data_IF_159465211274
#
_entry.id   IF_159465211274
#
_cell.length_a   1.000
_cell.length_b   1.000
_cell.length_c   1.000
_cell.angle_alpha   90.00
_cell.angle_beta   90.00
_cell.angle_gamma   90.00
#
_symmetry.space_group_name_H-M   'P 1'
#
loop_
_entity.id
_entity.type
_entity.pdbx_description
1 polymer ?
#
# COMPACT_ATOMS: atom_id res chain seq x y z
N UNK A 1 -17.48 15.79 -6.29
CA UNK A 1 -16.90 15.21 -6.58
C UNK A 1 -17.75 14.69 -7.97
N UNK A 2 -16.70 14.20 -9.20
CA UNK A 2 -17.36 14.16 -10.42
C UNK A 2 -17.73 12.56 -10.15
N UNK A 3 -19.01 12.53 -10.85
CA UNK A 3 -19.61 10.81 -10.38
C UNK A 3 -18.27 9.75 -11.20
N UNK A 4 -18.28 9.25 -10.40
CA UNK A 4 -17.41 7.58 -11.39
C UNK A 4 -18.92 7.44 -12.23
N UNK A 5 -18.79 7.64 -13.43
CA UNK A 5 -19.92 7.66 -14.42
C UNK A 5 -19.48 5.70 -14.63
N UNK A 6 -19.79 5.02 -14.03
CA UNK A 6 -19.35 3.15 -14.30
C UNK A 6 -19.84 3.16 -15.60
N UNK A 7 -20.63 3.84 -16.45
CA UNK A 7 -20.62 3.20 -17.94
C UNK A 7 -20.23 4.10 -18.59
N UNK A 8 -19.71 5.24 -18.28
CA UNK A 8 -18.82 6.59 -19.01
C UNK A 8 -17.33 5.09 -19.85
N UNK A 9 -17.91 4.28 -20.69
CA UNK A 9 -16.43 3.44 -21.32
C UNK A 9 -15.76 4.52 -22.20
N UNK A 10 -15.48 5.99 -22.15
CA UNK A 10 -14.63 6.79 -22.84
C UNK A 10 -13.20 6.59 -21.98
N UNK A 11 -12.39 5.75 -22.12
CA UNK A 11 -10.97 5.71 -21.53
C UNK A 11 -10.57 7.01 -22.78
N UNK A 12 -10.77 8.03 -22.52
CA UNK A 12 -10.07 9.17 -22.71
C UNK A 12 -9.57 9.76 -22.17
N UNK A 13 -9.90 10.18 -21.06
CA UNK A 13 -9.41 10.56 -19.74
C UNK A 13 -7.50 9.63 -19.75
N UNK A 14 -6.59 10.27 -19.73
CA UNK A 14 -5.20 9.56 -19.73
C UNK A 14 -5.67 9.10 -18.05
N UNK A 15 -5.07 7.82 -18.15
CA UNK A 15 -4.73 7.46 -16.54
C UNK A 15 -3.08 8.37 -16.38
N UNK A 16 -3.12 9.93 -16.14
CA UNK A 16 -2.51 10.02 -15.79
C UNK A 16 -2.39 9.64 -14.18
N UNK A 17 -1.59 9.13 -13.30
CA UNK A 17 -1.48 8.83 -12.36
C UNK A 17 -1.68 10.33 -11.91
N UNK A 18 -2.88 10.28 -11.07
CA UNK A 18 -2.38 11.73 -10.58
C UNK A 18 -1.46 12.24 -9.49
N UNK A 19 -0.59 13.21 -9.85
CA UNK A 19 0.41 13.84 -9.28
C UNK A 19 0.56 13.23 -8.12
N UNK A 20 1.29 12.31 -7.53
CA UNK A 20 1.66 12.07 -5.97
C UNK A 20 1.13 12.95 -5.29
N UNK A 21 0.32 13.36 -4.34
CA UNK A 21 -0.15 14.58 -3.47
C UNK A 21 1.34 15.26 -3.39
N UNK A 22 0.88 16.93 -3.89
CA UNK A 22 1.46 17.97 -4.01
C UNK A 22 2.89 17.85 -3.16
N UNK A 23 2.76 17.17 -1.72
CA UNK A 23 3.54 17.50 -0.60
C UNK A 23 4.89 16.41 -0.28
N UNK A 24 5.22 16.22 -1.53
CA UNK A 24 6.36 15.03 -1.44
C UNK A 24 7.73 15.10 -2.43
N UNK A 25 8.39 15.13 -2.41
CA UNK A 25 10.29 15.21 -3.06
C UNK A 25 10.47 13.76 -3.87
N UNK A 26 10.34 13.76 -5.35
CA UNK A 26 10.81 12.51 -6.24
C UNK A 26 12.15 12.26 -6.03
N UNK A 27 12.76 11.11 -5.17
CA UNK A 27 13.82 10.45 -4.82
C UNK A 27 14.40 9.88 -5.89
N UNK A 28 13.98 8.89 -6.67
CA UNK A 28 14.35 8.50 -7.91
C UNK A 28 13.42 7.45 -8.19
N UNK A 29 13.63 6.34 -8.81
CA UNK A 29 13.04 5.24 -8.84
C UNK A 29 13.55 4.01 -8.80
N UNK A 30 13.10 2.89 -8.60
CA UNK A 30 13.57 1.55 -7.92
C UNK A 30 13.09 0.38 -8.28
N UNK A 31 13.30 -0.71 -9.62
CA UNK A 31 12.61 -1.30 -10.22
C UNK A 31 11.70 -0.92 -10.97
N UNK A 32 11.47 -0.18 -11.44
CA UNK A 32 10.27 1.01 -12.05
C UNK A 32 9.71 1.66 -11.43
N UNK A 33 9.35 1.50 -9.90
CA UNK A 33 8.50 2.17 -9.29
C UNK A 33 9.14 3.03 -8.40
N UNK A 34 9.05 4.53 -8.56
CA UNK A 34 8.66 5.60 -8.31
C UNK A 34 9.05 6.09 -6.92
N UNK A 35 10.17 6.48 -6.14
CA UNK A 35 10.26 6.76 -4.86
C UNK A 35 9.96 8.29 -4.37
N UNK A 36 9.39 8.81 -3.46
CA UNK A 36 9.07 10.16 -2.87
C UNK A 36 9.55 10.16 -1.73
N UNK A 37 9.73 11.28 -0.88
CA UNK A 37 9.50 11.72 0.22
C UNK A 37 9.00 12.70 0.50
N UNK A 38 8.48 12.45 1.26
CA UNK A 38 7.39 13.23 2.35
C UNK A 38 7.64 14.47 2.68
N UNK A 39 6.96 15.69 2.61
CA UNK A 39 7.80 16.71 3.05
C UNK A 39 7.93 16.88 4.80
N UNK A 40 6.75 15.95 5.37
CA UNK A 40 6.82 15.91 6.52
C UNK A 40 8.27 15.50 7.28
N UNK A 41 9.10 14.74 6.62
CA UNK A 41 10.44 14.19 6.82
C UNK A 41 11.05 15.19 7.12
N UNK A 42 11.53 16.48 6.06
CA UNK A 42 12.05 17.61 6.33
C UNK A 42 11.55 18.47 6.94
N UNK A 43 10.39 18.68 7.12
CA UNK A 43 9.88 19.65 8.51
C UNK A 43 10.33 19.00 9.74
N UNK A 44 10.17 17.46 10.11
CA UNK A 44 10.97 17.00 11.09
C UNK A 44 12.14 17.11 11.11
N UNK A 45 13.28 16.76 10.39
CA UNK A 45 14.69 17.05 10.50
C UNK A 45 14.78 18.56 10.86
N UNK A 46 14.54 19.55 10.10
CA UNK A 46 14.64 21.02 10.78
C UNK A 46 14.11 21.34 12.08
N UNK A 47 12.95 20.60 12.68
CA UNK A 47 12.75 21.20 14.04
C UNK A 47 13.73 20.31 14.70
N UNK A 48 14.36 18.96 14.11
CA UNK A 48 15.61 18.19 15.42
C UNK A 48 16.38 19.20 14.99
N UNK A 49 16.96 19.55 13.80
CA UNK A 49 18.43 19.92 13.89
C UNK A 49 18.26 21.46 14.28
N UNK A 50 17.22 22.14 14.92
CA UNK A 50 17.03 23.42 15.53
C UNK A 50 16.78 23.19 16.78
N UNK A 51 16.52 22.30 16.86
CA UNK A 51 16.48 21.60 18.86
C UNK A 51 18.03 21.36 19.27
N UNK A 52 18.44 20.42 18.53
CA UNK A 52 19.92 20.24 18.83
C UNK A 52 21.09 21.30 18.41
N UNK A 53 20.39 22.46 17.44
CA UNK A 53 21.86 23.82 17.53
C UNK A 53 21.25 24.39 19.03
N UNK A 54 20.33 24.71 19.48
CA UNK A 54 19.47 25.30 20.42
C UNK A 54 20.30 25.30 21.86
N UNK A 55 20.17 23.37 21.75
CA UNK A 55 20.56 23.05 23.28
C UNK A 55 22.08 21.89 23.41
N UNK A 56 22.88 22.24 22.34
CA UNK A 56 23.96 21.66 22.15
C UNK A 56 24.83 22.12 22.94
N UNK A 57 24.37 23.43 23.75
CA UNK A 57 25.11 24.37 24.37
C UNK A 57 25.46 24.31 25.91
N UNK A 58 24.60 23.47 26.43
CA UNK A 58 23.61 23.53 27.30
C UNK A 58 25.27 22.37 28.23
N UNK A 59 25.28 22.39 29.75
CA UNK A 59 26.47 21.56 29.93
C UNK A 59 25.66 20.27 30.32
N UNK A 60 26.38 19.13 29.84
CA UNK A 60 25.52 17.55 30.07
C UNK A 60 25.37 17.58 28.48
N UNK A 61 25.65 18.35 27.14
CA UNK A 61 24.84 18.21 26.20
C UNK A 61 25.60 18.55 24.66
N UNK A 62 26.81 17.52 25.15
CA UNK A 62 28.14 18.00 24.35
C UNK A 62 28.09 16.44 22.91
N UNK A 63 27.03 15.63 23.64
CA UNK A 63 27.42 14.22 22.62
C UNK A 63 25.49 14.69 21.76
N UNK A 64 24.35 15.34 22.45
CA UNK A 64 23.36 15.37 21.58
C UNK A 64 23.38 15.42 20.03
N UNK A 65 24.23 15.65 19.22
CA UNK A 65 24.36 15.89 17.72
C UNK A 65 24.72 14.60 17.63
N UNK A 66 25.64 13.60 18.02
CA UNK A 66 26.01 12.55 17.88
C UNK A 66 24.84 11.49 18.12
N UNK A 67 24.27 11.28 19.49
CA UNK A 67 23.06 10.97 19.68
C UNK A 67 21.96 11.28 18.52
N UNK A 68 21.64 12.44 18.16
CA UNK A 68 20.36 13.04 17.37
C UNK A 68 20.77 12.31 16.11
N UNK A 69 21.97 11.77 15.30
CA UNK A 69 22.60 11.46 14.16
C UNK A 69 22.39 10.04 14.28
N UNK A 70 22.76 9.22 15.62
CA UNK A 70 22.49 7.57 15.61
C UNK A 70 21.13 7.10 15.70
N UNK A 71 20.47 8.52 16.26
CA UNK A 71 19.24 7.96 16.26
C UNK A 71 18.39 8.41 14.97
N UNK A 72 18.41 9.29 14.08
CA UNK A 72 18.13 9.31 12.59
C UNK A 72 18.61 8.12 12.05
N UNK A 73 20.21 8.27 11.95
CA UNK A 73 20.48 6.85 10.87
C UNK A 73 19.57 5.40 11.34
N UNK A 74 18.90 4.96 12.91
CA UNK A 74 18.81 3.89 12.89
C UNK A 74 17.00 3.98 12.47
N UNK A 75 16.44 5.13 12.73
CA UNK A 75 15.10 5.69 11.69
C UNK A 75 15.01 5.50 10.29
N UNK A 76 16.22 5.97 9.55
CA UNK A 76 16.24 5.69 8.53
C UNK A 76 15.77 4.20 7.70
N UNK A 77 16.98 3.07 9.05
CA UNK A 77 17.48 2.29 9.03
C UNK A 77 15.76 1.16 8.80
N UNK A 78 14.61 1.80 9.91
CA UNK A 78 13.79 1.09 9.59
C UNK A 78 12.65 1.42 8.44
N UNK A 79 12.90 2.57 7.85
CA UNK A 79 12.15 2.88 6.46
C UNK A 79 13.18 2.15 5.52
N UNK A 80 14.13 1.92 5.61
CA UNK A 80 14.49 0.69 4.55
C UNK A 80 13.92 -0.44 4.95
N UNK A 81 13.53 -1.24 5.99
CA UNK A 81 13.30 -2.49 6.62
C UNK A 81 12.06 -2.54 5.53
N UNK A 82 11.34 -1.43 5.94
CA UNK A 82 9.94 -1.25 5.20
C UNK A 82 9.80 -0.84 4.27
N UNK A 83 10.45 -0.71 3.49
CA UNK A 83 10.65 -0.61 2.23
C UNK A 83 11.31 -1.75 1.48
N UNK A 84 11.87 -2.52 2.17
CA UNK A 84 12.66 -4.06 1.33
C UNK A 84 11.08 -5.01 1.72
N UNK A 85 10.32 -4.84 2.37
CA UNK A 85 9.13 -5.73 3.08
C UNK A 85 8.22 -5.15 1.47
N UNK A 86 8.09 -4.25 1.19
CA UNK A 86 7.01 -3.71 0.57
C UNK A 86 7.36 -3.93 -1.09
N UNK A 87 8.95 -3.87 -1.29
CA UNK A 87 9.35 -4.19 -2.49
C UNK A 87 9.57 -5.55 -2.96
N UNK A 88 9.99 -6.18 -1.71
CA UNK A 88 9.64 -7.67 -1.73
C UNK A 88 8.03 -8.89 -2.32
N UNK A 89 7.29 -7.60 -1.72
CA UNK A 89 6.48 -8.35 -1.54
C UNK A 89 5.62 -7.48 -3.73
N UNK A 90 6.01 -6.38 -3.74
CA UNK A 90 6.22 -6.40 -5.30
C UNK A 90 6.73 -7.67 -5.85
N UNK A 91 7.86 -7.80 -6.05
CA UNK A 91 8.41 -9.33 -6.41
C UNK A 91 7.68 -10.08 -6.67
N UNK A 92 7.27 -10.61 -5.65
CA UNK A 92 6.62 -12.09 -5.27
C UNK A 92 4.91 -11.97 -5.76
N UNK A 93 4.42 -11.06 -5.88
CA UNK A 93 3.09 -11.01 -6.06
C UNK A 93 2.89 -10.03 -7.10
N UNK A 94 1.93 -10.08 -7.95
CA UNK A 94 1.41 -9.62 -9.38
C UNK A 94 1.07 -8.12 -8.81
N UNK A 95 1.00 -7.33 -7.84
CA UNK A 95 0.47 -6.41 -7.77
C UNK A 95 2.11 -5.27 -7.47
N UNK A 96 1.54 -4.48 -8.43
CA UNK A 96 2.65 -3.14 -8.65
C UNK A 96 2.59 -1.88 -8.23
N UNK A 97 2.97 -1.19 -7.53
CA UNK A 97 2.55 0.31 -7.41
C UNK A 97 3.72 1.14 -8.08
N UNK A 98 3.02 2.42 -8.63
CA UNK A 98 3.43 3.05 -9.28
C UNK A 98 4.89 3.84 -9.13
N UNK A 99 4.15 4.25 -7.42
CA UNK A 99 4.92 4.90 -6.52
C UNK A 99 4.80 4.19 -5.04
N UNK A 100 5.81 4.67 -4.39
CA UNK A 100 6.13 3.81 -2.76
C UNK A 100 5.93 5.74 -1.91
N UNK A 101 5.68 6.10 -1.43
CA UNK A 101 6.15 7.40 -0.52
C UNK A 101 6.77 6.95 1.07
N UNK A 102 7.97 7.81 1.47
CA UNK A 102 8.15 7.47 2.62
C UNK A 102 8.28 8.15 3.43
N UNK A 103 7.09 8.30 4.44
CA UNK A 103 7.01 9.35 5.48
C UNK A 103 7.82 9.44 6.84
N UNK A 104 7.10 10.31 7.68
CA UNK A 104 7.91 10.72 8.69
C UNK A 104 7.86 9.03 9.52
N UNK A 105 7.12 8.19 9.96
CA UNK A 105 6.67 7.18 10.11
C UNK A 105 7.23 6.07 9.49
N UNK A 106 7.30 6.31 8.35
CA UNK A 106 7.68 5.15 7.21
C UNK A 106 7.27 4.92 6.23
N UNK A 107 7.03 3.90 5.73
CA UNK A 107 6.59 3.47 4.20
C UNK A 107 4.85 3.77 4.44
N UNK A 108 4.84 4.86 3.65
CA UNK A 108 3.16 5.39 3.34
C UNK A 108 2.49 4.24 2.10
N UNK A 109 1.27 4.04 2.25
CA UNK A 109 0.76 3.59 1.08
C UNK A 109 0.16 4.41 0.34
N UNK A 110 0.37 4.51 -0.91
CA UNK A 110 0.18 5.69 -1.55
C UNK A 110 -1.46 5.29 -2.07
N UNK A 111 -2.35 6.14 -2.38
CA UNK A 111 -3.68 5.85 -1.99
C UNK A 111 -4.12 4.67 -2.84
N UNK A 112 -4.82 3.65 -2.79
CA UNK A 112 -4.86 2.31 -3.23
C UNK A 112 -5.95 2.00 -4.49
N UNK A 113 -6.55 3.48 -4.56
CA UNK A 113 -7.27 3.24 -6.15
C UNK A 113 -6.55 3.87 -7.21
N UNK A 114 -5.42 4.57 -6.86
CA UNK A 114 -4.67 5.15 -7.94
C UNK A 114 -3.21 4.27 -8.44
N UNK A 115 -3.39 2.67 -7.25
CA UNK A 115 -2.56 2.05 -8.26
C UNK A 115 -3.02 1.49 -9.39
N UNK A 116 -2.13 1.61 -10.30
CA UNK A 116 -2.27 0.51 -11.83
C UNK A 116 -2.47 -0.81 -11.41
N UNK A 117 -2.54 -1.44 -10.34
CA UNK A 117 -2.95 -2.88 -10.14
C UNK A 117 -3.45 -2.66 -8.65
N UNK A 118 -4.38 -2.58 -8.12
CA UNK A 118 -4.68 -2.14 -7.00
C UNK A 118 -4.46 -3.57 -6.07
N UNK A 119 -4.05 -3.51 -5.24
CA UNK A 119 -3.63 -4.68 -4.07
C UNK A 119 -4.65 -5.54 -3.82
N UNK A 120 -4.63 -6.65 -3.80
CA UNK A 120 -4.99 -7.51 -2.97
C UNK A 120 -5.17 -7.44 -1.08
N UNK A 121 -6.57 -8.00 -0.73
CA UNK A 121 -6.42 -7.72 0.91
C UNK A 121 -5.51 -8.67 1.54
N UNK A 122 -5.07 -9.92 0.49
CA UNK A 122 -3.76 -10.58 1.40
C UNK A 122 -2.67 -9.75 0.85
N UNK A 123 -2.58 -9.51 0.12
CA UNK A 123 -0.74 -9.12 -0.27
C UNK A 123 -1.19 -7.15 0.75
N UNK A 124 -1.67 -6.66 1.09
CA UNK A 124 -1.76 -5.61 1.62
C UNK A 124 -1.54 -5.67 3.12
N UNK A 125 -2.14 -7.03 3.88
CA UNK A 125 -2.29 -7.60 5.00
C UNK A 125 -0.86 -7.85 4.96
N UNK A 126 -0.23 -8.87 4.33
CA UNK A 126 1.25 -9.68 4.15
C UNK A 126 2.30 -8.34 4.49
N UNK A 127 1.91 -7.11 3.37
CA UNK A 127 2.94 -6.15 3.65
C UNK A 127 2.95 -5.58 4.89
N UNK A 128 1.53 -5.41 5.58
CA UNK A 128 1.92 -4.74 7.09
C UNK A 128 2.74 -5.32 7.65
N UNK A 129 1.79 -6.86 7.77
CA UNK A 129 2.58 -7.81 8.84
C UNK A 129 3.98 -8.03 8.31
N UNK A 130 4.35 -8.58 7.39
CA UNK A 130 6.15 -8.73 6.82
C UNK A 130 6.79 -6.96 7.41
N UNK A 131 5.95 -6.00 7.23
CA UNK A 131 6.93 -4.59 7.56
C UNK A 131 7.21 -4.62 9.31
N UNK A 132 6.28 -4.98 9.64
CA UNK A 132 5.75 -4.70 11.25
C UNK A 132 7.09 -5.68 12.18
N UNK A 133 6.63 -7.43 11.53
CA UNK A 133 7.10 -8.25 12.28
C UNK A 133 8.77 -8.08 11.85
N UNK A 134 9.40 -7.58 10.78
CA UNK A 134 10.66 -6.81 10.45
C UNK A 134 10.92 -6.11 11.36
N UNK A 135 10.68 -5.38 11.78
CA UNK A 135 11.03 -3.77 12.65
C UNK A 135 10.64 -4.53 14.13
N UNK A 136 9.84 -5.30 14.52
CA UNK A 136 9.93 -6.12 15.77
C UNK A 136 10.76 -7.01 16.05
N UNK A 137 11.16 -7.75 15.11
CA UNK A 137 12.16 -8.98 15.33
C UNK A 137 13.82 -8.56 14.96
N UNK A 138 14.24 -7.13 14.33
CA UNK A 138 14.85 -6.68 14.34
C UNK A 138 15.51 -5.49 15.73
N UNK A 139 14.50 -5.17 16.01
CA UNK A 139 14.58 -4.33 17.33
C UNK A 139 15.11 -5.47 18.54
N UNK A 140 14.39 -6.15 18.48
CA UNK A 140 14.51 -7.52 19.76
C UNK A 140 15.98 -8.00 19.31
N UNK A 141 16.68 -8.30 17.83
CA UNK A 141 17.46 -8.47 18.26
C UNK A 141 18.86 -7.28 18.36
N UNK A 142 18.30 -5.97 18.71
CA UNK A 142 19.13 -5.06 18.68
C UNK A 142 19.29 -4.54 20.64
N UNK A 143 17.95 -5.35 21.16
CA UNK A 143 18.10 -5.17 22.32
C UNK A 143 18.59 -6.66 22.91
N UNK A 144 18.41 -8.35 22.38
CA UNK A 144 19.69 -9.02 22.35
C UNK A 144 21.15 -8.74 22.85
N UNK A 145 21.20 -7.73 21.43
CA UNK A 145 22.85 -7.69 21.41
C UNK A 145 23.49 -6.01 22.85
N UNK A 146 22.37 -5.57 22.69
CA UNK A 146 23.02 -4.81 23.95
C UNK A 146 23.00 -5.49 25.16
N UNK A 147 21.68 -6.73 26.03
CA UNK A 147 21.99 -7.55 26.99
C UNK A 147 23.26 -8.32 26.72
N UNK A 148 23.27 -8.73 25.80
CA UNK A 148 24.84 -9.55 25.83
C UNK A 148 26.21 -8.51 26.18
N UNK A 149 26.26 -7.43 25.39
CA UNK A 149 27.43 -6.61 25.96
C UNK A 149 27.18 -5.99 27.23
N UNK A 150 26.48 -6.35 27.98
CA UNK A 150 26.46 -5.47 29.39
C UNK A 150 26.46 -6.58 30.37
N UNK A 151 25.91 -7.93 29.64
CA UNK A 151 25.94 -8.99 30.64
C UNK A 151 27.45 -10.07 30.71
N UNK A 152 28.26 -9.96 31.48
CA UNK A 152 29.58 -10.86 31.45
C UNK A 152 29.23 -12.82 31.54
N UNK A 153 27.77 -12.71 31.07
CA UNK A 153 26.99 -14.34 30.85
C UNK A 153 25.64 -13.83 30.31
N UNK A 154 25.39 -14.82 29.74
CA UNK A 154 24.24 -15.54 29.02
C UNK A 154 22.65 -15.46 30.63
N UNK A 155 21.75 -14.52 29.80
CA UNK A 155 20.30 -14.75 30.87
C UNK A 155 20.54 -14.46 32.37
N UNK A 156 20.38 -13.30 32.88
CA UNK A 156 19.94 -12.96 33.84
C UNK A 156 18.60 -11.81 33.32
N UNK A 157 17.43 -12.64 33.58
CA UNK A 157 15.87 -12.67 33.07
C UNK A 157 15.73 -11.55 33.79
N UNK A 158 16.08 -11.15 35.28
CA UNK A 158 15.31 -9.84 35.93
C UNK A 158 15.81 -8.84 35.26
N UNK A 159 17.15 -8.55 34.62
CA UNK A 159 17.39 -7.56 34.48
C UNK A 159 16.92 -7.17 32.65
N UNK A 160 16.52 -8.15 31.89
CA UNK A 160 15.82 -7.83 30.96
C UNK A 160 14.50 -7.51 31.19
N UNK A 161 13.44 -8.14 32.09
CA UNK A 161 12.21 -7.82 32.41
C UNK A 161 12.64 -6.08 33.54
N UNK A 162 13.86 -5.97 33.94
CA UNK A 162 14.04 -3.94 34.87
C UNK A 162 14.16 -3.68 33.30
N UNK A 163 14.69 -3.83 32.37
CA UNK A 163 14.51 -2.82 30.65
C UNK A 163 13.58 -2.94 29.95
N UNK A 164 12.63 -3.63 30.37
CA UNK A 164 11.66 -4.05 29.54
C UNK A 164 10.66 -3.15 30.28
N UNK A 165 10.48 -2.85 31.85
CA UNK A 165 9.52 -2.04 32.73
C UNK A 165 9.82 -0.93 32.82
N UNK A 166 11.09 -0.28 33.10
CA UNK A 166 11.69 0.95 32.62
C UNK A 166 12.08 1.46 30.93
N UNK A 167 11.34 1.69 30.30
CA UNK A 167 11.90 1.99 28.90
C UNK A 167 12.47 3.17 28.84
N UNK A 168 13.68 2.91 28.95
CA UNK A 168 14.92 4.35 28.57
C UNK A 168 15.30 4.48 27.12
N UNK A 169 15.32 5.13 26.07
CA UNK A 169 15.25 5.33 24.78
C UNK A 169 16.99 5.06 24.75
N UNK A 170 17.81 5.25 25.40
CA UNK A 170 18.84 5.24 25.88
C UNK A 170 20.36 6.20 24.97
N UNK A 171 19.40 7.34 24.94
CA UNK A 171 19.15 8.63 24.43
C UNK A 171 20.89 9.30 25.47
N UNK A 172 21.03 8.77 26.63
CA UNK A 172 21.94 9.79 27.62
C UNK A 172 23.21 8.96 26.85
N UNK A 173 23.29 8.14 26.36
CA UNK A 173 24.85 7.71 25.99
C UNK A 173 24.53 6.89 24.20
N UNK A 174 25.76 7.74 23.09
CA UNK A 174 26.30 6.82 22.46
C UNK A 174 26.40 5.15 22.43
N UNK A 175 27.32 4.80 23.14
CA UNK A 175 27.79 3.41 23.81
C UNK A 175 26.23 2.31 24.04
N UNK A 176 24.87 3.25 24.07
CA UNK A 176 23.39 2.67 24.30
C UNK A 176 22.71 2.57 22.88
N UNK A 177 23.77 2.55 21.45
CA UNK A 177 22.90 2.98 20.68
C UNK A 177 22.12 1.58 20.51
N UNK A 178 22.70 0.60 20.51
CA UNK A 178 21.22 -0.75 20.36
C UNK A 178 20.34 -0.83 20.85
N UNK A 179 20.20 -0.18 22.16
CA UNK A 179 18.92 -0.12 22.89
C UNK A 179 18.28 0.91 22.59
N UNK A 180 18.59 2.06 22.05
CA UNK A 180 18.09 3.17 21.65
C UNK A 180 17.55 2.60 20.19
N UNK A 181 18.15 1.73 19.41
CA UNK A 181 17.61 1.12 18.17
C UNK A 181 16.35 0.08 18.26
N UNK A 182 16.72 -0.73 19.39
CA UNK A 182 15.39 -1.28 19.88
C UNK A 182 13.91 -0.99 19.84
N UNK A 183 14.57 0.54 20.56
CA UNK A 183 12.98 1.33 20.90
C UNK A 183 12.67 2.02 19.46
N UNK A 184 13.68 2.71 19.39
CA UNK A 184 13.10 3.61 17.93
C UNK A 184 12.29 2.43 16.99
N UNK A 185 13.02 1.08 16.31
CA UNK A 185 12.29 0.16 15.56
C UNK A 185 10.93 -0.24 16.46
N UNK A 186 11.01 -0.24 17.78
CA UNK A 186 9.80 -0.62 18.52
C UNK A 186 7.92 0.40 18.06
N UNK A 187 8.70 1.44 19.00
CA UNK A 187 8.16 3.08 18.54
C UNK A 187 7.63 3.13 17.17
N UNK A 188 8.42 2.82 16.15
CA UNK A 188 8.21 3.25 14.41
C UNK A 188 6.97 1.83 13.98
N UNK A 189 7.13 0.54 14.63
CA UNK A 189 6.19 -0.26 14.62
C UNK A 189 4.93 -0.09 15.03
N UNK A 190 5.03 0.48 16.28
CA UNK A 190 3.59 0.64 17.01
C UNK A 190 2.92 2.24 15.99
N UNK A 191 3.79 2.98 15.80
CA UNK A 191 3.33 4.24 15.40
C UNK A 191 2.44 3.61 13.68
N UNK A 192 3.44 2.71 13.08
CA UNK A 192 2.78 2.04 12.04
C UNK A 192 1.71 1.21 11.72
N UNK A 193 1.17 0.55 12.79
CA UNK A 193 0.28 -0.27 13.47
C UNK A 193 -0.83 0.36 14.22
N UNK A 194 -0.83 1.98 14.26
CA UNK A 194 -1.76 2.77 14.61
C UNK A 194 -2.67 3.32 13.56
N UNK A 195 -3.50 3.12 13.06
CA UNK A 195 -4.55 2.77 11.92
C UNK A 195 -4.72 4.46 11.66
N UNK A 196 -3.64 5.06 11.33
CA UNK A 196 -3.99 6.77 11.11
C UNK A 196 -3.82 6.80 9.26
N UNK A 197 -4.04 7.80 8.56
CA UNK A 197 -4.44 8.00 7.09
C UNK A 197 -3.25 7.61 6.79
N UNK A 198 -2.42 6.93 5.79
CA UNK A 198 -1.33 6.22 4.77
C UNK A 198 -0.55 5.34 5.45
N UNK A 199 -0.93 5.01 6.69
CA UNK A 199 -0.21 3.96 7.68
C UNK A 199 -0.28 2.79 7.51
N UNK A 200 0.45 1.91 7.25
CA UNK A 200 0.30 0.42 7.18
C UNK A 200 -0.72 -0.16 8.18
N UNK A 201 -0.94 0.31 9.05
CA UNK A 201 -2.07 -0.43 9.95
C UNK A 201 -3.62 -0.36 9.38
N UNK A 202 -3.86 1.12 9.05
CA UNK A 202 -5.38 0.94 8.45
C UNK A 202 -5.16 0.68 7.04
N UNK A 203 -4.62 0.29 6.04
CA UNK A 203 -4.56 -0.45 5.24
C UNK A 203 -4.67 -2.12 5.76
N UNK A 204 -3.47 -2.59 6.89
CA UNK A 204 -4.28 -3.48 7.82
C UNK A 204 -5.48 -4.29 7.87
N UNK A 205 -6.18 -2.94 8.83
CA UNK A 205 -6.91 -3.66 8.92
C UNK A 205 -8.89 -3.48 8.17
N UNK A 206 -8.77 -2.70 7.23
CA UNK A 206 -9.35 -2.61 6.03
C UNK A 206 -9.28 -3.78 5.28
N UNK A 207 -8.00 -4.43 5.08
CA UNK A 207 -7.80 -5.50 4.25
C UNK A 207 -8.45 -6.46 5.39
N UNK A 208 -8.23 -6.61 6.70
CA UNK A 208 -8.69 -7.93 7.21
C UNK A 208 -10.30 -8.02 7.73
N UNK A 209 -11.26 -6.54 7.76
CA UNK A 209 -12.62 -6.72 7.81
C UNK A 209 -12.58 -7.35 6.04
N UNK A 210 -12.31 -6.98 5.10
CA UNK A 210 -12.44 -7.23 3.79
C UNK A 210 -12.34 -8.88 3.40
N UNK A 211 -11.51 -9.64 4.33
CA UNK A 211 -11.29 -10.98 3.87
C UNK A 211 -12.14 -11.62 5.02
N UNK A 212 -12.30 -10.99 6.30
CA UNK A 212 -13.12 -12.09 7.05
C UNK A 212 -14.95 -11.10 7.46
N UNK A 213 -14.99 -10.60 6.33
CA UNK A 213 -16.37 -10.20 6.10
C UNK A 213 -16.63 -9.74 4.09
N UNK A 214 -16.06 -10.72 3.85
CA UNK A 214 -15.98 -11.11 2.39
C UNK A 214 -17.35 -11.28 1.48
N UNK A 215 -18.69 -11.46 2.58
CA UNK A 215 -19.93 -11.69 1.84
C UNK A 215 -20.72 -10.33 2.24
N UNK A 216 -19.80 -9.58 3.20
CA UNK A 216 -20.60 -8.14 3.27
C UNK A 216 -20.60 -6.90 2.17
N UNK A 217 -21.94 -6.37 2.28
CA UNK A 217 -21.44 -5.16 1.48
C UNK A 217 -20.83 -4.21 1.56
N UNK A 218 -20.05 -3.42 0.72
CA UNK A 218 -19.10 -2.54 0.81
C UNK A 218 -19.44 -1.32 1.76
N UNK A 219 -20.86 -0.96 1.89
CA UNK A 219 -21.78 -0.14 2.86
C UNK A 219 -21.23 -0.65 4.49
N UNK A 220 -21.42 -2.05 4.59
CA UNK A 220 -21.11 -2.46 5.52
C UNK A 220 -20.05 -2.80 6.27
N UNK A 221 -18.84 -3.03 5.45
CA UNK A 221 -17.35 -2.91 5.56
C UNK A 221 -16.88 -1.54 5.66
N UNK A 222 -17.62 -0.88 4.85
CA UNK A 222 -16.92 0.83 5.49
C UNK A 222 -17.96 1.01 6.68
N UNK A 223 -18.83 0.65 7.28
CA UNK A 223 -19.52 0.77 8.43
C UNK A 223 -18.60 0.35 9.55
N UNK A 224 -18.16 -0.77 9.20
CA UNK A 224 -17.49 -1.53 10.13
C UNK A 224 -15.98 -1.00 10.67
N UNK A 225 -15.06 -0.20 9.70
CA UNK A 225 -14.13 -0.02 9.80
C UNK A 225 -13.87 1.15 10.09
N UNK A 226 -15.16 2.20 10.04
CA UNK A 226 -15.47 3.47 10.84
C UNK A 226 -15.72 3.14 12.30
N UNK A 227 -16.29 2.71 12.57
CA UNK A 227 -17.04 1.94 14.16
C UNK A 227 -15.50 1.56 14.60
N UNK A 228 -14.94 0.39 14.06
CA UNK A 228 -13.80 0.24 14.23
C UNK A 228 -12.45 0.91 14.79
N UNK A 229 -12.24 1.76 14.02
CA UNK A 229 -11.28 2.93 14.65
C UNK A 229 -12.22 4.15 15.47
N UNK A 230 -13.20 4.32 15.42
CA UNK A 230 -13.81 5.51 16.28
C UNK A 230 -13.55 4.29 17.84
N UNK A 231 -13.61 3.05 17.79
CA UNK A 231 -13.26 2.15 19.01
C UNK A 231 -11.86 2.59 19.32
N UNK A 232 -11.11 2.37 18.44
CA UNK A 232 -9.38 2.40 18.96
C UNK A 232 -9.92 3.72 19.33
N UNK A 233 -10.11 4.56 18.21
CA UNK A 233 -9.82 5.89 19.73
C UNK A 233 -10.47 6.52 20.64
N UNK A 234 -11.72 5.65 20.65
CA UNK A 234 -11.84 5.35 22.34
C UNK A 234 -11.13 5.19 23.56
N UNK A 235 -10.18 3.90 22.72
CA UNK A 235 -9.64 3.36 23.85
C UNK A 235 -8.29 4.25 24.17
N UNK A 236 -7.78 4.60 22.88
CA UNK A 236 -6.88 5.75 22.78
C UNK A 236 -7.42 6.55 23.95
N UNK A 237 -8.30 7.21 23.61
CA UNK A 237 -8.44 8.33 25.11
C UNK A 237 -8.98 7.85 26.68
N UNK A 238 -9.28 6.58 26.51
CA UNK A 238 -9.28 5.96 27.79
C UNK A 238 -7.87 5.79 28.18
N UNK A 239 -7.22 5.12 27.15
CA UNK A 239 -5.72 5.42 27.89
C UNK A 239 -5.05 6.92 28.39
N UNK A 240 -5.30 7.39 27.34
CA UNK A 240 -5.28 8.88 27.92
C UNK A 240 -4.98 9.52 29.28
N UNK A 241 -6.32 9.35 29.58
CA UNK A 241 -7.44 9.58 30.95
C UNK A 241 -6.62 8.73 31.65
N UNK A 242 -5.73 7.36 31.73
CA UNK A 242 -5.33 6.52 32.78
C UNK A 242 -4.23 6.87 32.89
N UNK A 243 -3.30 7.82 31.94
CA UNK A 243 -1.77 8.31 31.95
C UNK A 243 -2.55 9.66 32.48
N UNK A 244 -3.18 10.36 32.28
CA UNK A 244 -3.23 11.71 33.64
C UNK A 244 -3.30 11.31 34.27
N UNK A 245 -3.97 10.01 35.20
CA UNK A 245 -4.10 9.34 36.56
C UNK A 245 -3.48 9.66 37.06
N UNK A 246 -2.34 8.30 36.20
CA UNK A 246 -0.92 7.77 36.73
C UNK A 246 -0.09 8.53 36.47
N UNK A 247 0.25 9.68 35.59
CA UNK A 247 1.63 10.38 35.79
C UNK A 247 1.18 11.57 37.00
N UNK A 248 1.99 11.77 37.24
CA UNK A 248 2.00 12.50 38.98
C UNK A 248 3.34 13.25 38.28
N UNK A 249 4.08 13.52 39.07
CA UNK A 249 5.28 14.73 39.14
C UNK A 249 6.21 14.08 37.94
N UNK A 250 5.63 13.80 36.85
CA UNK A 250 6.48 13.41 35.24
C UNK A 250 6.37 14.60 34.78
N UNK A 251 8.06 14.88 34.47
CA UNK A 251 8.27 16.22 33.67
C UNK A 251 7.93 16.66 32.54
N UNK A 252 7.27 16.00 31.82
CA UNK A 252 6.39 15.73 30.36
C UNK A 252 5.17 15.08 30.41
N UNK A 253 4.17 15.43 30.63
CA UNK A 253 2.91 15.11 30.79
C UNK A 253 2.31 14.06 29.33
N UNK A 254 2.26 12.76 29.38
CA UNK A 254 1.96 11.91 28.26
C UNK A 254 0.17 12.01 27.70
N UNK A 255 -0.22 12.38 28.41
CA UNK A 255 -1.63 12.43 28.11
C UNK A 255 -2.26 13.67 27.12
N UNK A 256 -1.25 14.42 26.55
CA UNK A 256 -2.06 15.29 25.44
C UNK A 256 -1.79 14.70 24.15
N UNK A 257 -0.25 14.28 24.20
CA UNK A 257 0.08 13.59 22.74
C UNK A 257 -0.87 12.53 22.35
N UNK A 258 -1.40 11.59 23.45
CA UNK A 258 -2.47 10.04 23.42
C UNK A 258 -3.86 10.60 23.12
N UNK A 259 -3.80 12.24 23.70
CA UNK A 259 -5.33 12.35 22.90
C UNK A 259 -5.42 13.17 21.77
N UNK A 260 -4.41 13.92 21.68
CA UNK A 260 -3.77 14.33 19.95
C UNK A 260 -4.29 13.46 18.98
N UNK A 261 -3.87 12.20 19.75
CA UNK A 261 -3.51 11.15 18.52
C UNK A 261 -4.90 10.65 18.46
N UNK A 262 -5.65 10.21 19.29
CA UNK A 262 -6.94 9.94 19.45
C UNK A 262 -8.14 10.73 18.47
N UNK A 263 -7.59 11.97 18.86
CA UNK A 263 -8.56 13.24 17.85
C UNK A 263 -8.23 12.77 16.51
N UNK A 264 -6.96 12.75 16.17
CA UNK A 264 -6.64 12.64 14.49
C UNK A 264 -7.14 11.42 13.70
N UNK A 265 -7.21 10.30 14.65
CA UNK A 265 -7.78 9.48 14.72
C UNK A 265 -9.11 9.50 14.32
N UNK A 266 -10.40 10.04 15.08
CA UNK A 266 -11.11 9.97 15.41
C UNK A 266 -11.52 11.32 13.74
N UNK A 267 -11.14 12.06 13.40
CA UNK A 267 -11.52 13.01 12.25
C UNK A 267 -10.78 12.28 11.21
N UNK A 268 -10.03 11.80 11.21
CA UNK A 268 -9.65 10.66 10.18
C UNK A 268 -10.38 9.90 9.57
N UNK A 269 -11.76 9.36 10.35
CA UNK A 269 -12.59 8.12 9.91
C UNK A 269 -13.81 8.73 9.54
N UNK A 270 -13.91 10.26 9.46
CA UNK A 270 -14.78 10.95 8.31
C UNK A 270 -14.08 11.11 6.87
N UNK A 271 -13.11 10.73 6.53
CA UNK A 271 -12.60 10.80 5.11
C UNK A 271 -12.77 9.91 4.37
N UNK A 272 -12.94 10.51 3.15
CA UNK A 272 -12.82 9.97 1.74
C UNK A 272 -12.23 8.42 1.66
N UNK A 273 -11.00 8.38 2.24
CA UNK A 273 -9.92 7.73 2.44
C UNK A 273 -10.21 6.28 2.56
N UNK A 274 -11.21 5.85 3.43
CA UNK A 274 -11.17 4.83 3.79
C UNK A 274 -12.41 3.71 3.05
N UNK A 275 -13.39 4.60 1.91
CA UNK A 275 -14.21 4.10 1.14
C UNK A 275 -13.42 3.97 -0.16
N UNK A 276 -11.92 4.28 -0.67
CA UNK A 276 -10.77 4.36 -1.68
C UNK A 276 -10.94 2.99 -1.44
N UNK A 277 -9.95 2.73 0.02
CA UNK A 277 -9.37 1.46 0.75
C UNK A 277 -10.31 0.41 0.35
N UNK A 278 -11.45 0.25 0.70
CA UNK A 278 -12.68 -1.03 0.11
C UNK A 278 -12.84 -0.93 -1.25
N UNK A 279 -13.34 0.03 -2.15
CA UNK A 279 -13.29 0.02 -3.40
C UNK A 279 -12.02 -0.34 -4.39
N UNK A 280 -11.25 -0.32 -3.44
CA UNK A 280 -9.81 -0.52 -4.41
C UNK A 280 -9.45 -2.04 -4.11
N UNK A 281 -9.84 -2.50 -3.05
CA UNK A 281 -9.56 -4.55 -2.54
C UNK A 281 -11.07 -5.13 -3.12
N UNK A 282 -11.88 -4.43 -3.80
CA UNK A 282 -13.25 -5.07 -4.70
C UNK A 282 -12.80 -5.20 -5.86
N UNK A 283 -11.82 -3.98 -6.72
CA UNK A 283 -11.70 -3.80 -7.40
C UNK A 283 -10.64 -5.29 -8.05
N UNK A 284 -9.22 -5.26 -6.91
CA UNK A 284 -8.42 -5.85 -6.75
C UNK A 284 -9.58 -7.69 -7.37
N UNK A 285 -10.23 -7.78 -6.39
CA UNK A 285 -10.59 -8.89 -6.06
C UNK A 285 -11.21 -9.58 -7.24
N UNK A 286 -12.10 -8.53 -8.20
CA UNK A 286 -13.11 -8.54 -9.44
C UNK A 286 -11.36 -8.93 -10.19
N UNK A 287 -10.66 -8.38 -10.14
CA UNK A 287 -9.39 -8.45 -11.83
C UNK A 287 -9.58 -10.38 -11.87
N UNK A 288 -9.95 -11.10 -12.61
CA UNK A 288 -9.97 -12.29 -13.03
C UNK A 288 -8.28 -13.26 -13.22
N UNK A 289 -7.64 -11.91 -12.85
CA UNK A 289 -6.26 -12.31 -13.26
C UNK A 289 -5.70 -12.98 -11.00
N UNK A 290 -6.61 -12.15 -10.29
CA UNK A 290 -6.65 -12.55 -8.53
C UNK A 290 -7.13 -13.92 -8.10
N UNK A 291 -7.67 -14.05 -8.80
CA UNK A 291 -9.06 -15.55 -8.40
C UNK A 291 -7.53 -16.50 -8.72
N UNK A 292 -6.31 -16.30 -9.02
CA UNK A 292 -5.09 -17.37 -8.79
C UNK A 292 -5.02 -17.74 -7.08
N UNK A 293 -5.21 -16.68 -6.41
CA UNK A 293 -5.50 -16.50 -4.77
C UNK A 293 -6.51 -16.69 -4.27
N UNK A 294 -7.43 -17.03 -4.39
CA UNK A 294 -8.28 -17.23 -4.05
C UNK A 294 -8.58 -18.24 -2.47
N UNK A 295 -8.18 -17.82 -2.01
CA UNK A 295 -8.13 -18.35 -0.27
C UNK A 295 -9.74 -18.90 -0.28
N UNK A 296 -10.56 -18.90 -0.82
CA UNK A 296 -11.84 -19.79 -1.58
C UNK A 296 -12.02 -20.87 -1.83
N UNK A 297 -10.66 -21.26 -2.48
CA UNK A 297 -10.79 -22.45 -3.18
C UNK A 297 -9.74 -23.49 -2.14
N UNK A 298 -9.01 -22.89 -0.62
CA UNK A 298 -9.07 -23.96 -0.06
C UNK A 298 -10.06 -23.85 0.90
N UNK A 299 -10.68 -23.40 1.62
CA UNK A 299 -12.09 -23.41 1.84
C UNK A 299 -13.01 -24.31 1.58
N UNK A 300 -13.60 -24.19 -0.18
CA UNK A 300 -13.76 -25.03 -0.64
C UNK A 300 -13.91 -26.57 -0.65
N UNK A 301 -11.89 -27.05 -0.63
CA UNK A 301 -11.13 -27.76 -0.74
C UNK A 301 -11.68 -29.13 0.51
N UNK A 302 -11.67 -28.18 1.81
CA UNK A 302 -12.09 -28.90 3.05
C UNK A 302 -13.13 -28.89 3.52
N UNK A 303 -14.49 -28.62 2.89
CA UNK A 303 -15.85 -28.84 2.93
C UNK A 303 -15.91 -30.30 1.99
N UNK A 304 -14.98 -30.18 1.16
CA UNK A 304 -15.74 -31.84 -0.04
C UNK A 304 -14.81 -32.88 0.09
N UNK A 305 -14.67 -33.51 1.42
CA UNK A 305 -13.99 -34.68 1.42
C UNK A 305 -14.45 -35.70 1.28
N UNK A 306 -14.51 -36.05 -0.06
CA UNK A 306 -15.24 -37.28 -0.49
C UNK A 306 -14.28 -37.91 -1.42
N UNK A 307 -14.15 -39.48 -1.71
CA UNK A 307 -13.37 -40.57 -2.05
C UNK A 307 -13.10 -39.98 -3.45
N UNK A 308 -11.77 -39.90 -4.15
CA UNK A 308 -11.32 -40.95 -4.89
C UNK A 308 -10.53 -40.36 -5.67
N UNK A 309 -9.04 -41.36 -5.85
CA UNK A 309 -8.22 -41.79 -6.65
C UNK A 309 -6.86 -40.81 -6.75
N UNK A 310 -5.93 -41.90 -6.82
CA UNK A 310 -4.65 -42.06 -7.29
C UNK A 310 -3.47 -40.81 -7.64
N UNK A 311 -2.58 -40.81 -6.49
CA UNK A 311 -1.55 -39.22 -6.68
C UNK A 311 -0.45 -39.86 -8.09
N UNK A 312 -0.58 -39.31 -9.10
CA UNK A 312 0.79 -38.88 -9.80
C UNK A 312 1.23 -37.53 -9.12
N UNK A 313 2.54 -37.60 -8.62
CA UNK A 313 3.31 -36.60 -7.46
C UNK A 313 3.89 -35.81 -8.54
N UNK A 314 3.48 -34.32 -9.36
CA UNK A 314 3.26 -33.96 -10.50
C UNK A 314 4.18 -32.61 -10.07
N UNK A 315 5.97 -32.44 -10.04
CA UNK A 315 6.49 -31.86 -9.40
C UNK A 315 5.98 -29.64 -9.91
N UNK A 316 5.06 -29.33 -8.75
CA UNK A 316 4.53 -28.45 -8.46
C UNK A 316 5.21 -26.88 -9.66
N UNK A 317 6.30 -26.51 -9.54
CA UNK A 317 6.96 -25.70 -9.83
C UNK A 317 7.07 -25.43 -11.78
N UNK A 318 7.00 -26.52 -12.30
CA UNK A 318 7.07 -26.71 -13.79
C UNK A 318 5.38 -26.62 -14.38
N UNK A 319 4.34 -27.01 -13.53
CA UNK A 319 3.12 -26.45 -14.11
C UNK A 319 2.77 -24.78 -14.00
N UNK A 320 3.64 -24.11 -12.80
CA UNK A 320 3.50 -22.83 -12.77
C UNK A 320 4.50 -22.06 -13.83
N UNK A 321 5.23 -22.69 -14.39
CA UNK A 321 5.77 -22.11 -15.41
C UNK A 321 5.18 -22.13 -16.36
N UNK A 322 4.93 -23.28 -16.90
CA UNK A 322 4.12 -23.44 -18.47
C UNK A 322 2.74 -23.03 -18.45
N UNK A 323 1.85 -22.42 -17.02
CA UNK A 323 0.83 -21.45 -17.03
C UNK A 323 1.12 -20.35 -16.94
N UNK A 324 2.17 -19.75 -16.17
CA UNK A 324 3.00 -18.34 -16.52
C UNK A 324 3.01 -18.20 -18.01
N UNK A 325 3.37 -19.17 -19.08
CA UNK A 325 3.97 -18.60 -20.14
C UNK A 325 2.66 -18.97 -21.02
N UNK A 326 1.39 -19.54 -20.94
CA UNK A 326 0.05 -19.63 -21.23
C UNK A 326 -0.46 -18.03 -21.30
N UNK A 327 -0.39 -17.67 -19.49
CA UNK A 327 -1.18 -16.05 -19.21
C UNK A 327 -0.70 -15.27 -19.90
N UNK A 328 0.67 -15.51 -20.56
CA UNK A 328 1.54 -14.22 -21.12
C UNK A 328 1.11 -14.11 -22.40
N UNK A 329 0.51 -15.71 -23.14
CA UNK A 329 0.11 -15.57 -24.70
C UNK A 329 -1.52 -15.08 -24.30
N UNK A 330 -1.84 -15.27 -23.64
CA UNK A 330 -3.44 -15.25 -23.17
C UNK A 330 -3.67 -13.17 -23.14
N UNK A 331 -2.57 -12.98 -22.38
CA UNK A 331 -2.38 -11.30 -22.29
C UNK A 331 -2.59 -10.75 -23.81
N UNK A 332 -0.90 -11.12 -24.02
CA UNK A 332 -1.20 -10.58 -25.76
C UNK A 332 -2.18 -10.62 -26.34
N UNK A 333 -2.56 -11.94 -26.31
CA UNK A 333 -4.34 -11.77 -27.25
C UNK A 333 -5.42 -10.98 -26.95
N UNK A 334 -6.03 -10.90 -25.71
CA UNK A 334 -6.66 -9.94 -25.23
C UNK A 334 -6.06 -8.29 -25.24
N UNK A 335 -4.76 -7.83 -24.88
CA UNK A 335 -4.70 -6.47 -25.31
C UNK A 335 -4.61 -6.52 -26.75
N UNK A 336 -4.28 -7.23 -27.56
CA UNK A 336 -4.32 -7.09 -29.00
C UNK A 336 -6.11 -7.16 -29.01
N UNK A 337 -6.94 -7.85 -28.89
CA UNK A 337 -8.26 -7.74 -29.07
C UNK A 337 -8.86 -6.38 -28.67
N UNK A 338 -7.99 -5.88 -27.21
CA UNK A 338 -8.84 -4.30 -26.67
C UNK A 338 -8.00 -2.92 -27.72
N UNK A 339 -6.86 -3.21 -28.20
CA UNK A 339 -6.62 -2.34 -28.98
C UNK A 339 -7.23 -2.14 -30.31
N UNK A 340 -7.57 -3.73 -31.16
CA UNK A 340 -8.42 -3.53 -32.28
C UNK A 340 -10.35 -3.23 -31.96
N UNK A 341 -10.37 -2.94 -30.61
CA UNK A 341 -11.65 -2.53 -30.20
C UNK A 341 -11.71 -1.03 -30.23
N UNK A 342 -10.63 -0.81 -29.60
CA UNK A 342 -10.29 0.89 -29.21
C UNK A 342 -9.86 1.68 -30.75
N UNK A 343 -8.96 0.25 -31.79
CA UNK A 343 -8.96 1.47 -33.01
C UNK A 343 -10.58 1.47 -33.88
N UNK A 344 -11.67 0.48 -33.70
CA UNK A 344 -12.39 0.05 -34.31
C UNK A 344 -13.95 1.37 -33.58
N UNK A 345 -13.90 1.26 -32.55
CA UNK A 345 -14.00 2.64 -31.78
C UNK A 345 -14.07 4.31 -32.43
N UNK A 346 -12.74 4.34 -32.44
CA UNK A 346 -12.09 5.63 -32.93
C UNK A 346 -12.49 5.49 -34.44
N UNK A 347 -12.30 4.43 -35.04
CA UNK A 347 -12.63 4.29 -36.68
C UNK A 347 -14.28 4.97 -36.54
N UNK A 348 -15.22 4.58 -35.75
CA UNK A 348 -16.87 4.46 -35.87
C UNK A 348 -16.89 5.94 -35.28
N UNK A 349 -15.94 6.46 -34.34
CA UNK A 349 -16.09 8.00 -33.93
C UNK A 349 -15.93 8.99 -34.83
N UNK A 350 -14.84 8.64 -36.15
CA UNK A 350 -14.65 9.20 -37.19
C UNK A 350 -15.12 8.82 -38.24
N UNK A 351 -16.06 8.33 -38.74
CA UNK A 351 -16.86 7.50 -39.33
C UNK A 351 -17.52 8.70 -40.02
N UNK A 352 -18.33 9.26 -38.77
CA UNK A 352 -19.70 10.45 -38.74
C UNK A 352 -19.10 11.45 -39.10
N UNK A 353 -17.78 11.85 -39.07
CA UNK A 353 -17.68 13.00 -39.34
C UNK A 353 -17.11 12.87 -40.70
N UNK A 354 -16.75 11.77 -41.54
CA UNK A 354 -15.96 11.69 -42.63
C UNK A 354 -17.68 11.22 -43.42
N UNK A 355 -18.53 10.70 -43.00
CA UNK A 355 -19.86 10.75 -43.37
C UNK A 355 -20.65 12.15 -44.01
N UNK A 356 -20.93 12.57 -43.11
CA UNK A 356 -20.51 14.35 -42.91
C UNK A 356 -20.50 14.48 -44.23
N UNK A 357 -18.93 14.93 -44.14
CA UNK A 357 -18.21 15.55 -45.12
C UNK A 357 -18.54 14.84 -46.65
N UNK A 358 -18.26 13.90 -47.10
CA UNK A 358 -19.06 12.68 -48.49
C UNK A 358 -20.15 13.74 -48.44
N UNK A 359 -21.18 13.63 -47.35
CA UNK A 359 -22.37 13.91 -47.60
C UNK A 359 -22.62 15.65 -48.37
N UNK A 360 -21.73 16.42 -47.76
CA UNK A 360 -21.47 17.60 -48.36
C UNK A 360 -21.23 18.11 -49.61
N UNK A 361 -19.54 17.75 -49.90
CA UNK A 361 -19.06 18.15 -50.36
C UNK A 361 -18.88 17.08 -51.82
N UNK A 362 -19.53 15.69 -51.68
CA UNK A 362 -18.73 14.42 -52.47
C UNK A 362 -17.59 13.91 -52.12
N UNK A 363 -17.19 12.65 -53.07
CA UNK A 363 -16.02 12.11 -52.67
C UNK A 363 -14.66 12.18 -52.94
N UNK A 364 -14.69 14.11 -53.91
CA UNK A 364 -13.84 15.40 -54.08
C UNK A 364 -12.84 15.00 -52.79
N UNK A 365 -13.84 16.07 -51.79
CA UNK A 365 -13.46 16.31 -50.61
C UNK A 365 -12.46 15.42 -49.38
N UNK A 366 -12.04 14.02 -49.35
CA UNK A 366 -11.92 13.35 -48.59
C UNK A 366 -10.71 13.44 -48.96
N UNK A 367 -9.88 13.41 -47.65
CA UNK A 367 -8.18 12.91 -47.95
C UNK A 367 -8.30 11.70 -47.90
N UNK A 368 -6.45 11.59 -47.99
CA UNK A 368 -6.62 10.20 -48.55
C UNK A 368 -6.78 9.27 -47.50
N UNK A 369 -6.56 9.93 -46.02
CA UNK A 369 -6.76 8.63 -45.03
C UNK A 369 -8.16 8.59 -44.55
N UNK A 370 -9.06 9.53 -44.82
CA UNK A 370 -10.40 9.52 -44.61
C UNK A 370 -11.07 7.90 -46.24
N UNK A 371 -10.14 8.12 -46.92
CA UNK A 371 -10.44 7.12 -48.32
C UNK A 371 -10.25 5.99 -47.72
N UNK A 372 -8.91 5.53 -47.20
CA UNK A 372 -8.68 4.57 -46.80
C UNK A 372 -9.52 3.83 -45.42
N UNK A 373 -9.88 4.86 -44.67
CA UNK A 373 -10.75 4.65 -43.43
C UNK A 373 -12.04 4.02 -44.07
N UNK A 374 -12.86 4.61 -45.12
CA UNK A 374 -13.79 3.69 -45.70
C UNK A 374 -13.58 2.55 -46.33
N UNK A 375 -12.72 2.66 -46.64
CA UNK A 375 -12.03 0.96 -47.75
C UNK A 375 -11.93 0.03 -46.53
N UNK A 376 -11.71 0.02 -45.43
CA UNK A 376 -11.06 -0.38 -44.03
C UNK A 376 -12.78 -1.00 -43.13
N UNK A 377 -13.63 0.05 -43.17
CA UNK A 377 -14.68 -0.19 -42.60
C UNK A 377 -15.52 -0.92 -43.73
N UNK A 378 -15.74 -0.67 -44.56
CA UNK A 378 -16.06 -1.37 -45.86
C UNK A 378 -15.88 -2.91 -45.44
N UNK A 379 -14.56 -3.09 -45.61
CA UNK A 379 -13.92 -4.30 -46.44
C UNK A 379 -14.24 -5.14 -44.67
N UNK A 380 -14.24 -4.87 -43.41
CA UNK A 380 -15.20 -5.35 -42.06
C UNK A 380 -16.44 -5.45 -42.47
N UNK A 381 -17.16 -4.49 -42.62
CA UNK A 381 -18.45 -4.99 -42.70
C UNK A 381 -18.98 -5.93 -44.08
N UNK A 382 -18.19 -6.46 -44.82
CA UNK A 382 -17.96 -6.99 -46.09
C UNK A 382 -17.53 -9.01 -45.41
N UNK A 383 -16.98 -8.78 -44.29
CA UNK A 383 -15.95 -9.75 -43.34
C UNK A 383 -17.13 -10.07 -42.20
N UNK A 384 -18.14 -9.89 -41.89
CA UNK A 384 -19.02 -9.72 -41.03
C UNK A 384 -20.30 -10.06 -41.41
N UNK A 385 -20.79 -9.60 -42.86
CA UNK A 385 -22.00 -10.55 -43.40
C UNK A 385 -21.38 -11.81 -43.80
N UNK A 386 -20.19 -12.06 -44.14
CA UNK A 386 -19.70 -13.06 -44.72
C UNK A 386 -19.67 -14.34 -43.40
N UNK A 387 -18.82 -13.63 -42.33
CA UNK A 387 -19.48 -14.33 -40.89
C UNK A 387 -20.96 -14.93 -40.59
N UNK A 388 -21.60 -14.15 -40.48
CA UNK A 388 -23.13 -14.42 -40.26
C UNK A 388 -23.92 -15.13 -41.22
N UNK A 389 -23.50 -15.21 -42.37
CA UNK A 389 -23.92 -16.26 -43.46
C UNK A 389 -23.65 -17.42 -43.45
N UNK A 390 -22.37 -17.80 -42.14
CA UNK A 390 -21.73 -19.22 -42.24
C UNK A 390 -22.19 -19.68 -41.26
N UNK A 391 -23.09 -19.03 -40.19
CA UNK A 391 -23.33 -20.06 -38.92
C UNK A 391 -24.89 -19.90 -39.19
N UNK A 392 -25.59 -19.78 -40.39
CA UNK A 392 -27.27 -20.56 -40.51
C UNK A 392 -26.63 -21.50 -41.39
#
# INVERSE_FOLDING_TARGET
>A
MPAFDVDSQSPGGSFEPQRADNWSMPLGAIAGIRLYLSYSVFVALAILAGLVATVHGREGNGDLPLVALTAVTIWCFGWGLQLLGQLGLHRWTNAKSESITIGLLGVEAANPLYRRYPWSAVANLMAACFSLTALVMLGAACLAVHMLTRTAGYADGTLWLQELAAPGLGLDAAEKSYLTAAWLLWIQAACQAYPLPKNLGRGAIASAIALFAAEANDDLQLKLLRRLLQLISLITVVIAIATLIGDGDAHLPRWPVLLFLAGLLWVSTYKSDLRDWITSIHVAAADPIAGHFDVTELRASEVTGGHDDTTTVRTPWLSEWIDSVRMRQKRKRVRAAMRREHEEANDAARLDQVLQVVSQHGTKGLSQEDRALLQRVSKNLRRHRESQQGEE
#
